data_IF_343001732127
#
_entry.id   IF_343001732127
#
_cell.length_a   1.000
_cell.length_b   1.000
_cell.length_c   1.000
_cell.angle_alpha   90.00
_cell.angle_beta   90.00
_cell.angle_gamma   90.00
#
_symmetry.space_group_name_H-M   'P 1'
#
loop_
_entity.id
_entity.type
_entity.pdbx_description
1 polymer ?
#
# COMPACT_ATOMS: atom_id res chain seq x y z
N UNK A 1 13.48 8.25 2.48
CA UNK A 1 14.17 7.43 3.19
C UNK A 1 14.44 7.78 4.62
N UNK A 2 13.75 7.28 5.68
CA UNK A 2 14.04 6.91 7.39
C UNK A 2 13.85 5.80 7.29
N UNK A 3 14.73 5.73 8.44
CA UNK A 3 15.09 4.62 9.14
C UNK A 3 13.96 4.81 10.45
N UNK A 4 12.99 3.56 10.85
CA UNK A 4 12.42 3.28 11.81
C UNK A 4 12.47 2.07 12.42
N UNK A 5 12.76 1.99 13.81
CA UNK A 5 12.77 1.15 14.84
C UNK A 5 11.55 0.28 15.03
N UNK A 6 11.44 -0.81 15.16
CA UNK A 6 10.21 -1.60 15.25
C UNK A 6 10.78 -2.94 15.67
N UNK A 7 10.51 -2.76 17.49
CA UNK A 7 11.05 -4.22 17.92
C UNK A 7 12.49 -5.13 17.74
N UNK A 8 13.45 -3.64 18.04
CA UNK A 8 14.90 -4.11 18.06
C UNK A 8 15.53 -4.61 16.51
N UNK A 9 14.32 -4.06 15.62
CA UNK A 9 15.16 -4.62 13.80
C UNK A 9 14.80 -3.04 13.16
N UNK A 10 16.19 -2.98 12.48
CA UNK A 10 16.06 -1.87 11.99
C UNK A 10 15.37 -2.20 10.52
N UNK A 11 14.47 -1.10 10.22
CA UNK A 11 13.96 -0.80 8.76
C UNK A 11 14.09 0.42 8.18
N UNK A 12 14.12 0.42 6.94
CA UNK A 12 14.06 1.17 5.60
C UNK A 12 12.92 1.71 5.50
N UNK A 13 12.18 2.89 5.89
CA UNK A 13 11.03 3.17 5.73
C UNK A 13 10.80 4.28 4.37
N UNK A 14 10.05 3.30 2.72
CA UNK A 14 9.81 3.99 1.66
C UNK A 14 8.20 4.26 2.18
N UNK A 15 8.21 5.90 1.35
CA UNK A 15 6.99 6.17 2.16
C UNK A 15 6.80 6.92 -0.11
N UNK A 16 5.20 6.53 -0.39
CA UNK A 16 4.88 7.51 -1.66
C UNK A 16 3.18 7.73 -1.53
N UNK A 17 4.11 9.33 -2.15
CA UNK A 17 2.60 9.79 -1.60
C UNK A 17 2.28 10.59 -2.55
N UNK A 18 0.46 10.55 -3.14
CA UNK A 18 0.24 11.01 -4.44
C UNK A 18 -1.06 12.54 -3.99
N UNK A 19 -1.00 13.21 -4.84
CA UNK A 19 -2.63 14.31 -4.82
C UNK A 19 -4.04 13.54 -5.69
N UNK A 20 -4.14 12.71 -5.98
CA UNK A 20 -5.29 12.30 -6.33
C UNK A 20 -6.51 11.80 -5.63
N UNK A 21 -7.57 11.40 -5.60
CA UNK A 21 -8.78 11.05 -5.34
C UNK A 21 -8.81 10.19 -3.62
N UNK A 22 -7.43 9.34 -3.80
CA UNK A 22 -7.20 8.35 -3.01
C UNK A 22 -7.83 7.20 -2.67
N UNK A 23 -8.19 6.35 -1.37
CA UNK A 23 -8.62 5.05 -1.28
C UNK A 23 -9.86 5.31 -0.43
N UNK A 24 -10.67 4.89 -0.56
CA UNK A 24 -11.44 4.74 0.37
C UNK A 24 -11.10 3.73 1.59
N UNK A 25 -11.98 4.00 3.20
CA UNK A 25 -11.22 3.06 3.76
C UNK A 25 -11.51 1.54 3.91
N UNK A 26 -12.94 1.25 3.10
CA UNK A 26 -13.47 0.10 3.02
C UNK A 26 -12.92 -0.59 2.02
N UNK A 27 -11.97 -0.12 1.34
CA UNK A 27 -11.38 -0.47 0.08
C UNK A 27 -9.46 -1.39 0.39
N UNK A 28 -9.43 0.02 1.78
CA UNK A 28 -7.72 -0.73 1.91
C UNK A 28 -6.92 -1.50 2.31
N UNK A 29 -7.80 -2.33 2.36
CA UNK A 29 -7.59 -3.88 2.77
C UNK A 29 -7.03 -4.69 1.14
N UNK A 30 -9.00 -4.21 0.73
CA UNK A 30 -8.61 -5.01 -0.67
C UNK A 30 -7.55 -4.51 -1.64
N UNK A 31 -7.21 -3.69 -1.66
CA UNK A 31 -6.33 -2.82 -3.21
C UNK A 31 -5.07 -4.05 -2.99
N UNK A 32 -4.31 -4.56 -1.72
CA UNK A 32 -3.33 -5.31 -1.49
C UNK A 32 -3.45 -6.88 -1.83
N UNK A 33 -4.51 -6.98 -2.75
CA UNK A 33 -5.48 -8.35 -3.09
C UNK A 33 -4.77 -8.60 -4.18
N UNK A 34 -4.35 -9.79 -4.61
CA UNK A 34 -4.35 -10.39 -6.44
C UNK A 34 -5.33 -10.48 -7.41
N UNK A 35 -5.13 -9.63 -8.12
CA UNK A 35 -6.67 -9.63 -9.25
C UNK A 35 -7.51 -8.04 -8.42
N UNK A 36 -6.94 -7.41 -7.45
CA UNK A 36 -7.58 -6.28 -7.17
C UNK A 36 -8.05 -5.26 -8.76
N UNK A 37 -9.32 -4.84 -9.06
CA UNK A 37 -9.55 -4.04 -9.86
C UNK A 37 -10.83 -3.73 -9.57
N UNK A 38 -10.27 -2.44 -9.36
CA UNK A 38 -11.83 -1.07 -9.60
C UNK A 38 -12.95 -1.40 -10.45
N UNK A 39 -13.88 -1.79 -10.70
CA UNK A 39 -14.71 -2.36 -11.29
C UNK A 39 -14.74 -0.96 -12.46
N UNK A 40 -13.94 0.12 -12.62
CA UNK A 40 -14.18 1.36 -13.50
C UNK A 40 -13.26 1.25 -14.35
N UNK A 41 -13.05 0.31 -14.82
CA UNK A 41 -12.56 0.19 -16.83
C UNK A 41 -11.04 0.48 -16.75
N UNK A 42 -10.19 0.74 -15.33
CA UNK A 42 -9.00 0.46 -15.38
C UNK A 42 -8.15 -0.31 -16.39
N UNK A 43 -7.34 0.41 -17.46
CA UNK A 43 -6.15 -0.57 -18.48
C UNK A 43 -5.31 -2.15 -17.65
N UNK A 44 -5.85 -1.47 -16.18
CA UNK A 44 -4.56 -2.59 -15.72
C UNK A 44 -5.18 -3.85 -15.12
N UNK A 45 -3.97 -4.82 -15.26
CA UNK A 45 -4.19 -6.33 -15.07
C UNK A 45 -4.37 -6.52 -13.07
N UNK A 46 -3.88 -5.15 -12.32
CA UNK A 46 -4.34 -5.22 -10.97
C UNK A 46 -3.23 -6.33 -10.20
N UNK A 47 -2.09 -6.37 -10.77
CA UNK A 47 -1.18 -6.76 -10.35
C UNK A 47 0.04 -6.20 -9.31
N UNK A 48 0.43 -5.08 -9.26
CA UNK A 48 1.43 -4.49 -8.86
C UNK A 48 1.47 -4.73 -7.51
N UNK A 49 0.08 -3.93 -6.67
CA UNK A 49 0.26 -3.86 -5.51
C UNK A 49 0.21 -5.53 -5.06
N UNK A 50 -0.31 -6.58 -5.58
CA UNK A 50 -0.19 -7.88 -5.08
C UNK A 50 1.03 -8.36 -4.92
N UNK A 51 2.03 -8.16 -5.80
CA UNK A 51 3.14 -8.24 -6.14
C UNK A 51 3.72 -7.71 -5.19
N UNK A 52 4.02 -6.69 -5.16
CA UNK A 52 5.04 -5.83 -4.09
C UNK A 52 4.41 -6.40 -2.85
N UNK A 53 3.01 -6.60 -2.39
CA UNK A 53 2.94 -7.27 -0.97
C UNK A 53 3.69 -8.78 -0.62
N UNK A 54 3.65 -9.42 -1.84
CA UNK A 54 4.13 -10.82 -1.74
C UNK A 54 5.66 -10.78 -1.38
N UNK A 55 6.48 -9.39 -2.47
CA UNK A 55 8.00 -9.08 -1.88
C UNK A 55 8.12 -8.81 -0.65
N UNK A 56 7.58 -7.72 -0.18
CA UNK A 56 7.50 -7.71 1.13
C UNK A 56 7.80 -8.27 2.45
N UNK A 57 6.50 -9.23 1.94
CA UNK A 57 6.18 -10.12 3.41
C UNK A 57 7.27 -11.34 3.34
N UNK A 58 7.62 -11.59 1.45
CA UNK A 58 9.17 -12.35 2.02
C UNK A 58 10.36 -12.00 2.83
N UNK A 59 10.43 -10.57 2.94
CA UNK A 59 11.33 -10.40 3.47
C UNK A 59 10.91 -10.11 5.10
N UNK A 60 10.05 -10.58 5.13
CA UNK A 60 9.78 -9.98 6.87
C UNK A 60 8.67 -8.57 6.75
N UNK A 61 8.96 -7.91 5.83
CA UNK A 61 8.76 -6.33 5.72
C UNK A 61 7.23 -6.29 6.26
N UNK A 62 6.87 -4.48 6.43
CA UNK A 62 5.28 -4.08 6.80
C UNK A 62 4.84 -3.69 5.38
N UNK A 63 3.65 -3.59 4.65
CA UNK A 63 3.40 -2.99 3.82
C UNK A 63 1.88 -2.40 4.51
N UNK A 64 1.60 -1.14 4.09
CA UNK A 64 0.10 0.00 4.78
C UNK A 64 -0.13 1.18 3.91
N UNK A 65 -0.86 1.60 4.27
CA UNK A 65 -1.82 2.63 3.76
C UNK A 65 -2.74 3.57 4.32
N UNK A 66 -2.37 5.00 3.59
CA UNK A 66 -2.65 6.04 4.99
C UNK A 66 -3.18 7.00 4.29
N UNK A 67 -4.05 7.85 4.72
CA UNK A 67 -4.68 9.08 4.46
C UNK A 67 -3.17 10.23 4.40
N UNK A 68 -3.10 10.86 3.22
CA UNK A 68 -2.43 12.32 2.96
C UNK A 68 -2.47 13.35 4.00
N UNK A 69 -3.76 13.03 4.41
CA UNK A 69 -4.94 13.98 5.11
C UNK A 69 -5.63 13.57 6.12
N UNK A 70 -5.31 13.53 7.31
CA UNK A 70 -6.36 13.27 8.35
C UNK A 70 -8.22 13.61 8.01
N UNK A 71 -8.74 12.71 7.54
CA UNK A 71 -10.29 12.81 7.49
C UNK A 71 -10.56 12.60 5.84
N UNK A 72 -9.75 13.21 5.01
CA UNK A 72 -10.13 13.04 3.58
C UNK A 72 -9.68 11.35 3.40
N UNK A 73 -11.27 10.78 2.88
CA UNK A 73 -11.31 9.65 1.93
C UNK A 73 -10.75 7.91 2.79
#
# INVERSE_FOLDING_TARGET
MSKTELKDVNYVKLEFMDNGIGVQDSKKEGIFLEGYKELKGGKGMGIGLSLITKIIKLYNGKIWVEDRTKGDY
#
